data_IF_207916473160
#
_entry.id   IF_207916473160
#
_cell.length_a   1.000
_cell.length_b   1.000
_cell.length_c   1.000
_cell.angle_alpha   90.00
_cell.angle_beta   90.00
_cell.angle_gamma   90.00
#
_symmetry.space_group_name_H-M   'P 1'
#
loop_
_entity.id
_entity.type
_entity.pdbx_description
1 polymer ?
#
# COMPACT_ATOMS: atom_id res chain seq x y z
N UNK A 1 7.52 11.46 71.80
CA UNK A 1 8.31 12.75 71.99
C UNK A 1 8.83 13.94 70.62
N UNK A 2 8.06 14.24 70.07
CA UNK A 2 6.85 15.19 70.15
C UNK A 2 8.35 16.29 69.79
N UNK A 3 7.79 16.37 68.73
CA UNK A 3 8.19 18.27 68.31
C UNK A 3 7.29 18.52 66.57
N UNK A 4 6.08 18.88 67.34
CA UNK A 4 4.95 19.93 66.22
C UNK A 4 5.83 20.93 65.96
N UNK A 5 5.75 21.47 64.80
CA UNK A 5 5.97 23.30 64.38
C UNK A 5 4.90 23.28 62.92
N UNK A 6 3.63 23.57 63.29
CA UNK A 6 2.76 24.03 62.00
C UNK A 6 3.49 25.65 61.58
N UNK A 7 2.12 25.54 60.63
CA UNK A 7 2.17 27.34 60.34
C UNK A 7 2.62 27.94 58.80
N UNK A 8 2.31 27.85 57.93
CA UNK A 8 1.69 29.20 57.20
C UNK A 8 1.23 28.58 55.92
N UNK A 9 0.08 29.33 55.57
CA UNK A 9 -0.25 29.42 54.13
C UNK A 9 -0.24 31.40 54.29
N UNK A 10 0.16 31.95 53.08
CA UNK A 10 -1.36 32.45 52.47
C UNK A 10 -1.92 32.53 51.10
N UNK A 11 -3.06 32.45 51.12
CA UNK A 11 -3.17 32.23 49.48
C UNK A 11 -3.19 33.73 48.48
N UNK A 12 -2.70 33.20 47.30
CA UNK A 12 -2.94 34.42 46.16
C UNK A 12 -3.91 33.78 45.13
N UNK A 13 -5.46 34.26 45.16
CA UNK A 13 -6.21 34.38 44.15
C UNK A 13 -5.96 35.03 42.34
N UNK A 14 -6.04 34.06 41.38
CA UNK A 14 -5.53 35.11 39.82
C UNK A 14 -6.49 34.25 38.74
N UNK A 15 -7.49 34.36 38.83
CA UNK A 15 -8.52 34.65 37.67
C UNK A 15 -7.76 34.64 36.14
N UNK A 16 -8.39 33.87 34.86
CA UNK A 16 -7.90 33.91 33.44
C UNK A 16 -8.23 32.62 33.07
N UNK A 17 -9.29 32.46 32.16
CA UNK A 17 -9.65 31.72 31.60
C UNK A 17 -9.35 31.76 30.23
N UNK A 18 -9.83 30.57 29.49
CA UNK A 18 -10.23 30.98 27.77
C UNK A 18 -9.29 29.97 26.98
N UNK A 19 -10.10 29.21 26.37
CA UNK A 19 -9.26 28.50 24.96
C UNK A 19 -8.70 27.36 25.62
N UNK A 20 -9.64 25.48 25.27
CA UNK A 20 -10.34 25.62 24.41
C UNK A 20 -9.40 25.07 22.91
N UNK A 21 -9.84 23.76 22.77
CA UNK A 21 -9.65 23.22 21.86
C UNK A 21 -8.14 22.23 21.47
N UNK A 22 -8.05 21.25 21.62
CA UNK A 22 -6.64 20.30 21.16
C UNK A 22 -6.48 20.22 20.01
N UNK A 23 -5.13 19.90 19.59
CA UNK A 23 -4.84 20.07 18.25
C UNK A 23 -4.91 18.26 17.87
N UNK A 24 -5.86 17.99 18.03
CA UNK A 24 -5.38 16.32 17.24
C UNK A 24 -4.49 16.37 16.08
N UNK A 25 -3.80 15.10 15.97
CA UNK A 25 -3.55 14.39 14.69
C UNK A 25 -3.73 15.26 13.26
N UNK A 26 -2.74 15.63 12.92
CA UNK A 26 -2.44 15.80 11.37
C UNK A 26 -1.63 14.90 11.18
N UNK A 27 -1.80 13.25 11.32
CA UNK A 27 -1.54 12.60 10.30
C UNK A 27 -1.81 12.83 8.57
N UNK A 28 -0.52 13.93 8.28
CA UNK A 28 -0.59 13.78 6.30
C UNK A 28 -0.83 12.61 5.94
N UNK A 29 -1.87 12.18 5.49
CA UNK A 29 -2.07 10.96 4.44
C UNK A 29 -1.57 11.06 3.31
N UNK A 30 -0.42 10.61 2.68
CA UNK A 30 -0.22 10.72 1.74
C UNK A 30 -0.99 9.24 0.64
N UNK A 31 -1.75 10.47 0.33
CA UNK A 31 -2.82 9.13 -0.73
C UNK A 31 -2.40 9.04 -1.52
N UNK A 32 -1.74 7.83 -1.47
CA UNK A 32 -1.33 6.63 -2.87
C UNK A 32 -2.29 6.66 -4.09
N UNK A 33 -2.55 7.70 -4.22
CA UNK A 33 -3.55 8.01 -5.78
C UNK A 33 -2.58 6.76 -6.63
N UNK A 34 -3.24 5.23 -6.32
CA UNK A 34 -2.40 4.34 -7.75
C UNK A 34 -3.30 4.55 -8.89
N UNK A 35 -2.75 5.83 -9.46
CA UNK A 35 -3.45 5.38 -10.98
C UNK A 35 -3.52 4.42 -11.68
N UNK A 36 -4.98 3.29 -11.66
CA UNK A 36 -4.57 2.75 -13.20
C UNK A 36 -4.99 3.51 -14.00
N UNK A 37 -3.81 4.16 -14.67
CA UNK A 37 -4.06 4.76 -15.83
C UNK A 37 -3.54 3.51 -16.92
N UNK A 38 -3.99 2.49 -16.98
CA UNK A 38 -4.35 2.10 -18.33
C UNK A 38 -4.45 2.97 -19.44
N UNK A 39 -2.75 3.43 -19.89
CA UNK A 39 -3.03 4.65 -21.13
C UNK A 39 -3.40 4.13 -22.01
N UNK A 40 -4.33 4.61 -22.27
CA UNK A 40 -6.00 4.39 -23.59
C UNK A 40 -4.92 5.39 -24.74
N UNK A 41 -4.02 4.85 -25.57
CA UNK A 41 -3.45 5.18 -26.82
C UNK A 41 -2.45 3.69 -27.12
N UNK A 42 -2.97 3.47 -28.38
CA UNK A 42 -1.75 2.30 -29.21
C UNK A 42 -2.08 1.39 -29.32
N UNK A 43 -3.20 0.66 -29.13
CA UNK A 43 -3.31 -0.69 -29.27
C UNK A 43 -5.12 -1.20 -30.30
N UNK A 44 -5.04 -0.41 -31.26
CA UNK A 44 -5.68 -0.13 -32.08
C UNK A 44 -5.57 -0.83 -33.49
N UNK A 45 -4.14 -1.83 -33.50
CA UNK A 45 -3.58 -2.45 -34.54
C UNK A 45 -2.84 -3.70 -34.32
N UNK A 46 -3.85 -4.50 -33.78
CA UNK A 46 -3.96 -6.33 -34.11
C UNK A 46 -4.80 -6.41 -33.32
N UNK A 47 -5.98 -6.56 -34.29
CA UNK A 47 -7.50 -7.53 -33.87
C UNK A 47 -6.17 -9.16 -34.47
N UNK A 48 -5.78 -9.67 -33.34
CA UNK A 48 -5.33 -11.00 -34.18
C UNK A 48 -6.60 -11.61 -34.24
N UNK A 49 -6.62 -12.30 -35.11
CA UNK A 49 -7.92 -12.93 -35.64
C UNK A 49 -8.26 -14.50 -35.07
N UNK A 50 -7.14 -14.36 -34.12
CA UNK A 50 -7.49 -15.70 -32.88
C UNK A 50 -7.59 -14.93 -31.74
N UNK A 51 -8.22 -14.20 -31.59
CA UNK A 51 -8.52 -14.09 -29.80
C UNK A 51 -9.35 -15.56 -29.49
N UNK A 52 -9.35 -15.10 -27.71
CA UNK A 52 -9.72 -16.56 -27.08
C UNK A 52 -11.38 -16.38 -27.28
N UNK A 53 -11.98 -15.07 -27.21
CA UNK A 53 -13.35 -14.70 -27.47
C UNK A 53 -14.05 -15.45 -28.49
N UNK A 54 -13.40 -15.24 -29.82
CA UNK A 54 -13.41 -16.47 -31.19
C UNK A 54 -13.31 -17.49 -31.05
N UNK A 55 -12.41 -18.05 -30.39
CA UNK A 55 -12.11 -19.41 -30.26
C UNK A 55 -13.21 -19.98 -29.09
N UNK A 56 -13.73 -19.58 -28.24
CA UNK A 56 -15.15 -19.58 -27.23
C UNK A 56 -16.38 -19.96 -28.27
N UNK A 57 -16.82 -18.58 -29.18
CA UNK A 57 -17.86 -18.48 -29.70
C UNK A 57 -18.07 -19.56 -31.12
N UNK A 58 -16.57 -19.81 -31.18
CA UNK A 58 -16.33 -21.04 -32.31
C UNK A 58 -16.87 -22.27 -31.82
N UNK A 59 -16.31 -22.85 -30.94
CA UNK A 59 -16.32 -24.05 -30.10
C UNK A 59 -17.60 -24.30 -29.65
N UNK A 60 -18.37 -22.98 -29.45
CA UNK A 60 -19.98 -22.82 -28.32
C UNK A 60 -21.12 -23.42 -29.59
N UNK A 61 -20.40 -22.73 -31.08
CA UNK A 61 -21.42 -22.60 -32.53
C UNK A 61 -21.28 -24.14 -32.82
N UNK A 62 -19.82 -24.73 -32.92
CA UNK A 62 -19.91 -26.49 -33.31
C UNK A 62 -20.46 -27.12 -32.49
N UNK A 63 -20.53 -26.90 -31.16
CA UNK A 63 -21.48 -27.53 -30.10
C UNK A 63 -22.94 -28.21 -30.57
N UNK A 64 -23.30 -26.69 -30.82
CA UNK A 64 -24.69 -26.33 -30.99
C UNK A 64 -25.29 -27.14 -32.58
N UNK A 65 -24.44 -26.49 -33.43
CA UNK A 65 -24.31 -27.55 -34.12
C UNK A 65 -24.53 -28.98 -34.55
N UNK A 66 -23.20 -30.18 -33.39
CA UNK A 66 -23.41 -31.27 -33.43
C UNK A 66 -24.65 -31.49 -32.73
N UNK A 67 -25.10 -30.97 -31.45
CA UNK A 67 -26.31 -31.25 -30.82
C UNK A 67 -27.70 -31.27 -32.04
N UNK A 68 -28.01 -30.43 -32.40
CA UNK A 68 -29.02 -29.87 -33.64
C UNK A 68 -29.34 -31.64 -34.55
N UNK A 69 -27.65 -31.45 -35.26
CA UNK A 69 -27.32 -32.37 -35.82
C UNK A 69 -27.58 -34.26 -35.38
N UNK A 70 -27.58 -33.96 -33.94
CA UNK A 70 -27.55 -35.44 -33.59
C UNK A 70 -28.96 -35.99 -32.87
N UNK A 71 -29.63 -34.62 -32.73
CA UNK A 71 -31.77 -34.73 -32.87
C UNK A 71 -32.09 -34.67 -33.88
N UNK A 72 -32.18 -35.84 -34.95
CA UNK A 72 -32.74 -36.07 -35.95
C UNK A 72 -34.24 -36.24 -36.06
N UNK A 73 -34.92 -35.64 -37.19
CA UNK A 73 -36.33 -35.72 -36.85
C UNK A 73 -37.02 -36.91 -37.12
N UNK A 74 -35.87 -38.26 -37.64
CA UNK A 74 -36.60 -39.86 -37.93
C UNK A 74 -36.33 -40.09 -36.44
N UNK A 75 -35.34 -40.16 -35.25
CA UNK A 75 -35.74 -40.10 -34.02
C UNK A 75 -36.74 -40.17 -33.29
N UNK A 76 -37.28 -38.40 -33.65
CA UNK A 76 -38.25 -38.08 -32.80
C UNK A 76 -39.84 -38.27 -33.45
N UNK A 77 -39.62 -38.72 -34.91
CA UNK A 77 -41.05 -39.54 -35.57
C UNK A 77 -40.90 -40.79 -35.04
N UNK A 78 -39.93 -42.10 -35.04
CA UNK A 78 -39.81 -42.75 -34.32
C UNK A 78 -40.78 -43.14 -32.82
N UNK A 79 -39.77 -42.13 -31.93
CA UNK A 79 -40.18 -42.05 -30.37
C UNK A 79 -41.91 -41.67 -30.82
N UNK A 80 -42.70 -41.08 -31.32
CA UNK A 80 -44.02 -40.88 -31.82
C UNK A 80 -44.69 -41.33 -32.45
N UNK A 81 -44.23 -42.39 -33.12
CA UNK A 81 -44.43 -43.58 -33.78
C UNK A 81 -46.21 -43.30 -34.43
N UNK A 82 -47.13 -43.33 -33.08
CA UNK A 82 -48.71 -43.47 -33.63
C UNK A 82 -49.22 -42.10 -33.88
N UNK A 83 -48.65 -41.26 -33.36
CA UNK A 83 -49.01 -39.63 -33.80
C UNK A 83 -48.40 -39.60 -35.41
N UNK A 84 -47.06 -39.59 -35.14
CA UNK A 84 -46.67 -38.99 -36.64
C UNK A 84 -47.16 -39.95 -37.78
N UNK A 85 -47.45 -41.15 -37.29
CA UNK A 85 -48.24 -41.64 -38.62
C UNK A 85 -49.92 -41.29 -39.03
N UNK A 86 -50.38 -40.70 -38.21
CA UNK A 86 -51.74 -39.96 -38.05
C UNK A 86 -51.81 -38.70 -38.52
N UNK A 87 -50.74 -37.75 -38.13
CA UNK A 87 -50.28 -36.34 -38.46
C UNK A 87 -49.02 -35.84 -39.09
N UNK A 88 -48.28 -36.41 -40.19
CA UNK A 88 -46.88 -35.87 -40.21
C UNK A 88 -46.79 -34.60 -40.16
N UNK A 89 -47.58 -33.88 -41.02
CA UNK A 89 -47.14 -32.48 -41.04
C UNK A 89 -47.26 -31.69 -40.56
N UNK A 90 -48.15 -31.64 -38.70
CA UNK A 90 -48.37 -31.39 -37.68
C UNK A 90 -47.21 -31.71 -36.83
N UNK A 91 -46.63 -32.71 -37.09
CA UNK A 91 -45.53 -33.55 -36.30
C UNK A 91 -44.28 -33.08 -36.54
N UNK A 92 -44.03 -32.68 -37.85
CA UNK A 92 -42.94 -31.79 -38.92
C UNK A 92 -43.21 -30.57 -38.41
N UNK A 93 -43.84 -29.73 -38.33
CA UNK A 93 -44.26 -28.30 -37.51
C UNK A 93 -43.81 -28.45 -35.99
N UNK A 94 -43.93 -29.67 -35.12
CA UNK A 94 -43.90 -29.32 -33.78
C UNK A 94 -42.44 -29.55 -33.69
N UNK A 95 -41.91 -30.19 -34.28
CA UNK A 95 -40.42 -30.87 -34.17
C UNK A 95 -39.65 -29.92 -34.50
N UNK A 96 -39.76 -28.83 -35.71
CA UNK A 96 -39.27 -27.43 -35.97
C UNK A 96 -39.25 -26.73 -35.57
N UNK A 97 -40.22 -26.39 -34.94
CA UNK A 97 -40.48 -25.26 -33.88
C UNK A 97 -40.07 -25.95 -32.45
N UNK A 98 -39.59 -26.73 -32.15
CA UNK A 98 -38.99 -27.00 -30.79
C UNK A 98 -37.73 -27.30 -31.03
N UNK A 99 -37.05 -27.50 -32.26
CA UNK A 99 -35.32 -27.48 -32.58
C UNK A 99 -35.16 -26.03 -32.64
N UNK A 100 -35.80 -24.69 -33.07
CA UNK A 100 -35.60 -23.87 -33.38
C UNK A 100 -35.61 -22.55 -31.86
N UNK A 101 -36.72 -23.29 -31.14
CA UNK A 101 -36.88 -22.63 -29.65
C UNK A 101 -35.48 -23.47 -29.02
N UNK A 102 -35.20 -24.26 -28.86
CA UNK A 102 -34.32 -25.04 -28.33
C UNK A 102 -32.73 -24.26 -28.57
N UNK A 103 -32.79 -24.10 -30.16
CA UNK A 103 -31.30 -23.43 -30.38
C UNK A 103 -31.43 -21.87 -29.93
N UNK A 104 -32.96 -21.48 -30.09
CA UNK A 104 -32.60 -19.73 -29.90
C UNK A 104 -32.38 -19.65 -28.58
N UNK A 105 -32.80 -20.37 -27.46
CA UNK A 105 -32.90 -20.65 -25.92
C UNK A 105 -31.58 -20.82 -25.62
N UNK A 106 -30.88 -22.07 -26.34
CA UNK A 106 -29.45 -21.96 -25.38
C UNK A 106 -28.69 -20.71 -25.88
N UNK A 107 -28.60 -20.10 -27.17
CA UNK A 107 -28.30 -19.38 -27.77
C UNK A 107 -28.08 -18.10 -27.05
N UNK A 108 -29.77 -17.55 -25.96
CA UNK A 108 -29.47 -16.71 -25.32
C UNK A 108 -28.64 -16.93 -23.99
N UNK A 109 -28.85 -18.24 -23.80
CA UNK A 109 -28.58 -18.66 -22.38
C UNK A 109 -27.04 -18.44 -21.66
N UNK A 110 -26.60 -18.67 -23.44
CA UNK A 110 -25.11 -18.66 -23.46
C UNK A 110 -24.30 -17.11 -23.66
N UNK A 111 -25.33 -16.29 -24.50
CA UNK A 111 -25.33 -15.06 -24.54
C UNK A 111 -25.06 -14.46 -22.97
N UNK A 112 -26.12 -14.60 -22.54
CA UNK A 112 -26.27 -14.16 -21.06
C UNK A 112 -24.79 -14.32 -19.80
N UNK A 113 -24.67 -15.54 -19.78
CA UNK A 113 -23.80 -16.09 -19.52
C UNK A 113 -22.52 -15.62 -19.91
N UNK A 114 -22.34 -14.97 -20.81
CA UNK A 114 -21.00 -14.43 -21.62
C UNK A 114 -21.43 -12.86 -21.15
N UNK A 115 -22.67 -12.30 -21.13
CA UNK A 115 -23.04 -10.87 -20.92
C UNK A 115 -22.12 -10.28 -19.19
N UNK A 116 -23.21 -12.15 -18.16
CA UNK A 116 -23.02 -12.19 -16.44
C UNK A 116 -21.39 -12.20 -16.10
N UNK A 117 -20.90 -13.23 -16.52
CA UNK A 117 -19.45 -13.15 -16.64
C UNK A 117 -18.60 -12.14 -16.93
N UNK A 118 -18.71 -11.63 -18.15
CA UNK A 118 -18.05 -10.31 -18.88
C UNK A 118 -16.65 -10.49 -19.28
N UNK A 119 -17.36 -12.20 -20.51
CA UNK A 119 -16.15 -13.00 -20.67
C UNK A 119 -15.36 -12.23 -21.45
N UNK A 120 -16.30 -11.45 -22.37
CA UNK A 120 -15.14 -10.78 -23.16
C UNK A 120 -13.77 -9.78 -22.44
N UNK A 121 -14.20 -9.07 -21.26
CA UNK A 121 -13.20 -8.36 -21.17
C UNK A 121 -11.99 -9.68 -20.74
N UNK A 122 -12.80 -10.16 -19.84
CA UNK A 122 -11.59 -10.90 -19.13
C UNK A 122 -11.05 -11.92 -20.22
N UNK A 123 -11.24 -12.23 -21.10
CA UNK A 123 -10.55 -13.31 -22.15
C UNK A 123 -9.80 -12.26 -23.03
N UNK A 124 -10.07 -10.75 -23.24
CA UNK A 124 -8.85 -9.88 -24.14
C UNK A 124 -8.23 -9.81 -23.01
N UNK A 125 -8.27 -9.22 -21.60
CA UNK A 125 -7.50 -9.72 -20.49
C UNK A 125 -5.97 -9.94 -20.48
N UNK A 126 -6.41 -11.43 -20.40
CA UNK A 126 -5.42 -13.00 -20.46
C UNK A 126 -5.15 -12.39 -21.84
N UNK A 127 -5.64 -12.12 -23.01
CA UNK A 127 -4.75 -12.44 -24.15
C UNK A 127 -3.69 -11.16 -23.68
N UNK A 128 -4.00 -9.88 -22.88
CA UNK A 128 -2.82 -9.19 -22.79
C UNK A 128 -1.92 -9.69 -21.95
N UNK A 129 -2.12 -10.47 -20.60
CA UNK A 129 -1.58 -10.65 -20.11
C UNK A 129 -0.48 -11.39 -20.55
N UNK A 130 -0.83 -12.66 -21.48
CA UNK A 130 -0.05 -13.58 -22.25
C UNK A 130 0.84 -13.17 -23.52
N UNK A 131 -0.02 -11.84 -24.06
CA UNK A 131 1.21 -11.22 -24.70
C UNK A 131 2.61 -10.50 -23.97
N UNK A 132 1.90 -9.81 -22.99
CA UNK A 132 3.19 -9.54 -22.11
C UNK A 132 4.42 -10.40 -21.56
N UNK A 133 3.48 -12.12 -21.55
CA UNK A 133 4.34 -12.75 -20.68
C UNK A 133 5.00 -13.27 -21.34
N UNK A 134 5.17 -12.98 -22.82
CA UNK A 134 5.96 -14.07 -24.04
C UNK A 134 7.16 -14.02 -23.69
N UNK A 135 8.19 -13.05 -23.75
CA UNK A 135 9.23 -13.12 -22.93
C UNK A 135 9.61 -14.15 -22.31
N UNK A 136 9.13 -14.29 -20.96
CA UNK A 136 9.51 -14.77 -20.07
C UNK A 136 9.68 -16.18 -20.19
N UNK A 137 10.70 -17.00 -20.11
CA UNK A 137 10.77 -18.16 -20.48
C UNK A 137 11.00 -19.00 -19.09
N UNK A 138 10.92 -18.34 -18.19
CA UNK A 138 11.06 -19.18 -16.77
C UNK A 138 9.67 -19.50 -16.48
N UNK A 139 9.60 -20.57 -15.45
CA UNK A 139 8.23 -20.95 -14.98
C UNK A 139 7.32 -19.86 -14.39
N UNK A 140 6.33 -19.88 -14.55
CA UNK A 140 5.71 -18.44 -13.33
C UNK A 140 5.61 -19.05 -12.11
N UNK A 141 5.84 -18.14 -11.48
CA UNK A 141 5.24 -18.39 -9.76
C UNK A 141 4.26 -19.24 -9.59
N UNK A 142 3.84 -19.65 -8.95
CA UNK A 142 2.62 -20.86 -8.81
C UNK A 142 2.34 -21.02 -7.10
N UNK A 143 0.90 -20.33 -6.21
CA UNK A 143 0.66 -20.84 -5.08
C UNK A 143 1.05 -21.73 -4.53
N UNK A 144 2.54 -22.09 -3.30
CA UNK A 144 2.98 -23.27 -2.87
C UNK A 144 1.58 -24.02 -2.44
N UNK A 145 0.69 -23.32 -1.59
CA UNK A 145 -0.33 -23.77 -0.73
C UNK A 145 -0.12 -23.31 0.49
N UNK A 146 1.13 -22.70 0.98
CA UNK A 146 1.68 -22.25 2.22
C UNK A 146 1.35 -20.74 2.12
N UNK A 147 0.36 -20.47 3.08
CA UNK A 147 0.02 -18.93 2.97
C UNK A 147 1.21 -17.65 3.60
N UNK A 148 1.95 -18.71 4.21
CA UNK A 148 2.95 -17.36 4.84
C UNK A 148 4.16 -17.20 3.86
N UNK A 149 4.66 -18.42 3.20
CA UNK A 149 5.65 -18.25 1.85
C UNK A 149 4.93 -17.28 0.82
N UNK A 150 3.85 -17.72 0.25
CA UNK A 150 3.15 -16.98 -0.62
C UNK A 150 2.99 -15.25 0.13
N UNK A 151 2.73 -14.98 1.39
CA UNK A 151 2.48 -13.97 1.45
C UNK A 151 3.56 -13.12 2.18
N UNK A 152 4.41 -13.84 2.25
CA UNK A 152 6.19 -13.37 2.14
C UNK A 152 7.02 -12.86 0.58
N UNK A 153 6.53 -13.58 -0.13
CA UNK A 153 7.07 -12.79 -1.68
C UNK A 153 6.71 -11.54 -2.00
N UNK A 154 5.27 -11.63 -1.29
CA UNK A 154 4.30 -10.17 -1.27
C UNK A 154 5.13 -8.78 -0.79
N UNK A 155 4.97 -9.46 0.35
CA UNK A 155 5.26 -8.80 1.62
C UNK A 155 6.43 -7.67 1.19
N UNK A 156 7.73 -8.59 1.14
CA UNK A 156 9.24 -8.20 1.13
C UNK A 156 9.09 -6.67 0.35
N UNK A 157 8.58 -6.32 -1.11
CA UNK A 157 8.67 -5.50 -2.11
C UNK A 157 8.63 -4.22 -0.53
N UNK A 158 7.13 -4.00 0.03
CA UNK A 158 6.73 -3.36 0.94
C UNK A 158 7.75 -3.30 2.44
N UNK A 159 8.21 -4.03 2.83
CA UNK A 159 9.34 -3.74 4.04
C UNK A 159 10.92 -3.39 3.73
N UNK A 160 11.16 -3.81 2.04
CA UNK A 160 12.44 -2.94 1.59
C UNK A 160 12.08 -1.74 1.57
N UNK A 161 10.68 -1.23 1.47
CA UNK A 161 10.71 0.65 0.32
C UNK A 161 10.39 1.11 1.85
N UNK A 162 9.86 0.50 3.17
CA UNK A 162 10.04 0.89 4.65
C UNK A 162 11.19 1.06 4.92
N UNK A 163 12.43 0.10 4.95
CA UNK A 163 13.24 -0.40 5.42
C UNK A 163 14.29 1.01 4.73
N UNK A 164 14.24 1.45 3.55
CA UNK A 164 15.23 2.00 3.03
C UNK A 164 14.50 3.62 3.36
N UNK A 165 13.76 3.60 3.70
CA UNK A 165 12.95 4.92 4.56
C UNK A 165 13.39 5.58 5.25
N UNK A 166 13.11 4.47 6.35
CA UNK A 166 13.81 4.22 7.87
C UNK A 166 15.03 4.93 7.65
N UNK A 167 15.94 4.56 7.07
CA UNK A 167 17.63 4.83 7.06
C UNK A 167 17.65 6.27 6.68
N UNK A 168 16.80 6.38 5.76
CA UNK A 168 17.44 7.44 5.39
C UNK A 168 17.02 8.85 6.22
N UNK A 169 15.66 8.52 6.87
CA UNK A 169 15.60 9.43 8.22
C UNK A 169 16.46 9.15 10.01
N UNK A 170 17.12 7.72 9.82
CA UNK A 170 18.16 7.70 10.82
C UNK A 170 19.54 8.28 10.50
N UNK A 171 20.11 8.39 9.15
CA UNK A 171 21.20 9.15 9.05
C UNK A 171 20.99 10.47 8.72
N UNK A 172 19.97 11.00 8.32
CA UNK A 172 19.49 12.50 8.92
C UNK A 172 19.71 13.22 10.40
N UNK A 173 18.93 12.07 11.37
CA UNK A 173 19.20 12.58 12.95
C UNK A 173 20.67 12.11 13.14
N UNK A 174 21.21 11.21 12.88
CA UNK A 174 22.66 11.10 12.97
C UNK A 174 24.07 12.32 12.63
N UNK A 175 23.50 12.68 11.23
CA UNK A 175 24.09 13.82 10.94
C UNK A 175 23.80 15.33 11.79
N UNK A 176 22.38 15.58 12.21
CA UNK A 176 21.89 16.28 12.94
C UNK A 176 22.78 16.21 14.21
N UNK A 177 23.17 15.23 14.69
CA UNK A 177 23.22 14.91 16.20
C UNK A 177 24.52 15.02 16.45
N UNK A 178 25.80 14.92 15.22
CA UNK A 178 26.65 14.68 15.21
C UNK A 178 27.51 15.78 14.88
N UNK A 179 27.03 16.90 14.01
CA UNK A 179 27.02 18.50 13.99
C UNK A 179 26.79 19.05 15.42
N UNK A 180 25.86 18.67 16.10
CA UNK A 180 25.46 19.09 17.58
C UNK A 180 26.39 19.04 18.56
N UNK A 181 26.81 17.59 18.59
CA UNK A 181 28.13 17.04 19.63
C UNK A 181 29.05 17.99 19.07
N UNK A 182 29.55 18.32 17.89
CA UNK A 182 30.62 19.12 17.68
C UNK A 182 30.48 20.55 17.90
N UNK A 183 29.36 21.01 17.96
CA UNK A 183 28.88 22.47 18.36
C UNK A 183 29.44 22.28 20.24
N UNK A 184 28.61 21.70 20.61
CA UNK A 184 28.66 21.19 22.36
C UNK A 184 29.94 21.08 22.95
N UNK A 185 30.86 20.35 22.30
CA UNK A 185 32.31 20.29 22.23
C UNK A 185 33.35 21.66 22.43
N UNK A 186 33.23 22.11 20.90
CA UNK A 186 33.67 23.81 20.84
C UNK A 186 33.11 24.13 22.13
N UNK A 187 32.15 24.04 22.36
CA UNK A 187 31.10 25.46 23.57
C UNK A 187 31.97 24.47 25.24
N UNK A 188 32.07 23.42 25.32
CA UNK A 188 32.71 22.95 26.20
C UNK A 188 34.49 23.39 26.55
N UNK A 189 34.84 23.61 25.24
CA UNK A 189 36.36 23.95 25.48
C UNK A 189 36.50 25.45 25.82
N UNK A 190 35.71 26.22 24.94
CA UNK A 190 35.47 27.62 25.31
C UNK A 190 35.36 28.03 26.71
N UNK A 191 34.37 27.10 27.44
CA UNK A 191 34.32 27.30 28.60
C UNK A 191 35.28 26.88 29.81
N UNK A 192 36.04 25.89 29.09
CA UNK A 192 37.02 25.48 29.99
C UNK A 192 38.25 26.82 29.49
N UNK A 193 38.66 27.19 28.86
CA UNK A 193 39.59 28.12 28.41
C UNK A 193 38.95 29.59 29.24
N UNK A 194 37.96 29.52 29.28
CA UNK A 194 37.27 31.22 30.07
C UNK A 194 37.53 31.08 31.62
N UNK A 195 37.24 29.99 32.38
CA UNK A 195 37.92 29.27 33.74
C UNK A 195 38.96 29.76 33.66
N UNK A 196 39.97 28.69 32.73
CA UNK A 196 41.04 28.85 33.64
C UNK A 196 41.57 30.86 33.26
N UNK A 197 41.12 31.36 32.26
CA UNK A 197 41.35 32.67 32.46
C UNK A 197 40.35 33.64 33.50
N UNK A 198 39.86 33.03 34.18
CA UNK A 198 38.65 33.61 35.58
C UNK A 198 40.03 33.34 36.42
N UNK A 199 40.58 31.80 36.32
CA UNK A 199 41.28 31.50 37.80
C UNK A 199 42.62 31.76 37.64
N UNK A 200 43.41 32.08 36.65
CA UNK A 200 44.52 33.32 36.82
C UNK A 200 44.24 33.93 36.77
N UNK A 201 43.61 34.98 36.69
CA UNK A 201 43.07 36.65 37.08
C UNK A 201 42.98 36.59 38.49
N UNK A 202 41.86 35.71 39.20
CA UNK A 202 41.64 35.48 40.65
C UNK A 202 43.04 35.15 41.28
N UNK A 203 44.05 34.59 40.95
CA UNK A 203 45.33 34.21 41.51
C UNK A 203 46.46 35.13 41.69
N UNK A 204 46.38 36.36 40.27
CA UNK A 204 46.69 37.15 40.05
C UNK A 204 46.54 38.74 41.41
N UNK A 205 44.77 38.93 40.98
CA UNK A 205 44.46 39.72 42.46
C UNK A 205 44.38 39.14 43.68
N UNK A 206 44.58 37.65 43.88
CA UNK A 206 45.15 37.43 45.48
C UNK A 206 46.87 37.75 45.92
N UNK A 207 47.63 37.68 44.67
CA UNK A 207 48.86 38.10 44.86
C UNK A 207 49.19 39.37 45.06
N UNK A 208 48.07 40.53 44.18
CA UNK A 208 48.44 41.56 44.70
C UNK A 208 47.47 42.16 45.93
N UNK A 209 46.59 41.50 46.20
CA UNK A 209 46.09 41.81 48.05
C UNK A 209 46.72 40.99 48.80
N UNK A 210 47.53 40.25 48.66
CA UNK A 210 48.48 39.56 49.96
C UNK A 210 49.88 40.70 49.75
N UNK A 211 50.27 41.48 48.85
CA UNK A 211 51.44 41.98 48.80
C UNK A 211 50.92 43.51 49.45
N UNK A 212 49.49 43.91 48.96
CA UNK A 212 48.90 45.42 49.88
C UNK A 212 49.14 44.91 51.50
N UNK A 213 48.46 43.51 52.01
CA UNK A 213 48.77 43.01 53.35
C UNK A 213 49.75 43.37 54.11
N UNK A 214 50.78 42.84 53.50
CA UNK A 214 52.88 43.02 53.55
C UNK A 214 53.02 44.55 53.66
N UNK A 215 52.35 45.30 52.55
CA UNK A 215 52.70 46.46 52.45
C UNK A 215 52.29 47.39 53.86
N UNK A 216 50.78 47.14 53.82
CA UNK A 216 50.29 47.75 54.84
C UNK A 216 50.64 47.27 56.78
N UNK A 217 51.32 46.06 56.78
CA UNK A 217 52.48 45.58 57.96
C UNK A 217 53.49 46.40 58.05
N UNK A 218 54.01 46.11 57.02
CA UNK A 218 55.75 46.99 57.19
C UNK A 218 55.04 48.27 57.34
N UNK A 219 54.18 49.10 56.85
CA UNK A 219 54.12 50.60 57.21
C UNK A 219 53.37 50.54 58.64
N UNK A 220 52.77 49.68 59.36
CA UNK A 220 51.95 49.75 60.52
C UNK A 220 53.11 49.57 61.92
N UNK A 221 54.25 49.01 61.42
CA UNK A 221 55.66 48.61 62.15
C UNK A 221 55.75 50.31 63.05
N UNK A 222 55.75 50.28 64.22
CA UNK A 222 55.63 51.33 65.03
C UNK A 222 57.01 51.77 65.69
N UNK A 223 57.81 53.16 65.52
CA UNK A 223 58.41 53.65 66.09
C UNK A 223 57.58 54.03 67.69
#
# INVERSE_FOLDING_TARGET
MEAESGVAAPGGEGQGGLGGDGEAARLGQAGMEVESGCASASITEAVKEDGRLLLFQRIMNVFLRRLVSSCSFQKFAHAYSPFSKLQPEVTKGIYDQFMSQLQTLMQQEINLIKEEGNLEELLSELDCIVEEGKDNTESAWRPSGVPEEDLRSFLVRYCLQQREYLRKALREVEEENAKLAQSVLAGRERIAEMQWQIQRRKEAWQEISKFQKELISELEEPQ
#
